data_IF_020146897678
#
_entry.id   IF_020146897678
#
_cell.length_a   1.000
_cell.length_b   1.000
_cell.length_c   1.000
_cell.angle_alpha   90.00
_cell.angle_beta   90.00
_cell.angle_gamma   90.00
#
_symmetry.space_group_name_H-M   'P 1'
#
loop_
_entity.id
_entity.type
_entity.pdbx_description
1 polymer ?
#
# COMPACT_ATOMS: atom_id res chain seq x y z
N UNK A 1 51.37 -11.97 -11.82
CA UNK A 1 51.43 -10.51 -13.15
C UNK A 1 50.63 -9.24 -12.68
N UNK A 2 51.49 -8.13 -11.66
CA UNK A 2 50.67 -6.70 -11.76
C UNK A 2 51.00 -6.05 -12.59
N UNK A 3 50.81 -5.08 -12.95
CA UNK A 3 51.05 -3.92 -13.31
C UNK A 3 50.40 -2.58 -12.17
N UNK A 4 51.27 -1.16 -11.94
CA UNK A 4 51.62 -0.64 -11.33
C UNK A 4 51.02 0.85 -11.16
N UNK A 5 51.47 1.57 -10.85
CA UNK A 5 50.80 2.89 -10.10
C UNK A 5 51.53 4.07 -10.89
N UNK A 6 50.36 5.49 -10.70
CA UNK A 6 50.94 6.70 -11.60
C UNK A 6 49.66 7.34 -12.18
N UNK A 7 49.26 8.31 -11.17
CA UNK A 7 49.57 9.63 -10.56
C UNK A 7 49.70 11.10 -11.47
N UNK A 8 48.90 11.92 -11.14
CA UNK A 8 49.12 14.00 -11.11
C UNK A 8 48.04 14.59 -10.88
N UNK A 9 48.01 15.37 -9.94
CA UNK A 9 46.98 16.57 -9.85
C UNK A 9 48.15 17.51 -10.19
N UNK A 10 47.54 18.62 -10.76
CA UNK A 10 47.96 20.17 -10.87
C UNK A 10 46.86 20.85 -11.49
N UNK A 11 45.90 21.72 -10.39
CA UNK A 11 45.92 23.22 -9.46
C UNK A 11 45.67 23.94 -10.59
N UNK A 12 45.04 24.92 -9.90
CA UNK A 12 44.86 26.25 -10.00
C UNK A 12 44.81 27.61 -11.65
N UNK A 13 43.91 28.52 -11.63
CA UNK A 13 43.29 29.86 -10.75
C UNK A 13 42.48 30.70 -11.88
N UNK A 14 41.46 30.89 -11.11
CA UNK A 14 40.78 32.32 -11.34
C UNK A 14 40.81 33.29 -12.52
N UNK A 15 39.65 33.85 -12.63
CA UNK A 15 39.45 35.06 -13.68
C UNK A 15 37.75 35.26 -14.23
N UNK A 16 37.43 35.92 -13.52
CA UNK A 16 36.06 36.42 -13.94
C UNK A 16 35.68 37.46 -14.66
N UNK A 17 34.44 37.49 -15.73
CA UNK A 17 33.51 38.89 -15.18
C UNK A 17 32.37 38.27 -16.53
N UNK A 18 31.11 38.32 -15.97
CA UNK A 18 29.70 38.76 -16.00
C UNK A 18 29.08 38.44 -17.71
N UNK A 19 28.17 37.21 -17.18
CA UNK A 19 26.71 37.14 -18.03
C UNK A 19 25.50 36.74 -17.23
N UNK A 20 24.46 37.56 -17.26
CA UNK A 20 23.27 37.42 -16.62
C UNK A 20 22.70 36.37 -17.63
N UNK A 21 22.20 35.10 -16.87
CA UNK A 21 21.78 33.94 -18.00
C UNK A 21 21.23 32.91 -17.22
N UNK A 22 19.64 32.36 -16.87
CA UNK A 22 19.02 31.30 -16.58
C UNK A 22 20.17 30.32 -16.11
N UNK A 23 20.14 29.80 -14.82
CA UNK A 23 20.33 28.32 -14.15
C UNK A 23 18.96 27.25 -14.31
N UNK A 24 19.63 26.47 -14.86
CA UNK A 24 18.58 25.56 -14.80
C UNK A 24 18.28 24.78 -13.79
N UNK A 25 17.51 23.83 -13.71
CA UNK A 25 16.55 23.48 -12.49
C UNK A 25 17.20 21.79 -12.76
N UNK A 26 18.02 22.04 -11.48
CA UNK A 26 18.19 20.63 -11.00
C UNK A 26 19.23 21.23 -9.41
N UNK A 27 18.30 20.06 -8.36
CA UNK A 27 18.99 20.49 -6.88
C UNK A 27 18.68 21.33 -5.89
N UNK A 28 17.42 21.28 -5.42
CA UNK A 28 16.89 21.72 -4.46
C UNK A 28 16.61 20.47 -3.71
N UNK A 29 17.65 20.24 -2.12
CA UNK A 29 17.48 19.23 -1.64
C UNK A 29 15.95 20.08 -0.45
N UNK A 30 15.28 19.00 -0.46
CA UNK A 30 13.90 19.03 0.72
C UNK A 30 13.88 19.92 1.35
N UNK A 31 15.37 20.16 2.48
CA UNK A 31 15.51 20.73 3.53
C UNK A 31 15.97 22.01 3.34
N UNK A 32 15.82 22.34 2.87
CA UNK A 32 16.12 24.46 2.50
C UNK A 32 14.76 24.83 1.90
N UNK A 33 13.45 24.02 1.20
CA UNK A 33 12.67 24.31 1.11
C UNK A 33 11.59 24.72 2.33
N UNK A 34 11.79 24.03 3.21
CA UNK A 34 10.94 23.93 4.58
C UNK A 34 12.13 25.55 5.39
N UNK A 35 13.03 25.63 4.82
CA UNK A 35 14.05 27.17 5.68
C UNK A 35 13.17 28.27 5.35
N UNK A 36 12.93 28.23 4.22
CA UNK A 36 12.75 29.87 3.49
C UNK A 36 11.05 30.00 3.85
N UNK A 37 10.24 28.55 3.76
CA UNK A 37 8.85 29.12 4.76
C UNK A 37 8.92 29.78 5.70
N UNK A 38 9.80 28.94 6.88
CA UNK A 38 10.05 29.85 7.89
C UNK A 38 10.25 31.17 7.67
N UNK A 39 10.96 31.78 7.31
CA UNK A 39 11.33 32.77 6.89
C UNK A 39 10.73 34.38 6.51
N UNK A 40 9.20 33.97 5.78
CA UNK A 40 8.20 34.24 5.48
C UNK A 40 6.93 34.73 6.33
N UNK A 41 7.51 33.96 7.80
CA UNK A 41 6.77 34.30 8.84
C UNK A 41 6.70 35.96 9.51
N UNK A 42 7.87 36.05 9.68
CA UNK A 42 8.59 36.63 10.79
C UNK A 42 8.27 38.49 10.03
N UNK A 43 8.09 38.67 9.04
CA UNK A 43 8.17 40.05 8.94
C UNK A 43 6.81 40.10 7.82
N UNK A 44 5.59 41.62 8.37
CA UNK A 44 4.92 41.88 7.51
C UNK A 44 3.20 41.61 7.28
N UNK A 45 2.87 42.08 8.21
CA UNK A 45 0.97 42.16 8.00
C UNK A 45 0.77 41.90 6.46
N UNK A 46 -0.02 40.95 6.32
CA UNK A 46 -0.96 40.94 5.00
C UNK A 46 -1.64 39.48 5.39
N UNK A 47 -3.10 39.27 5.51
CA UNK A 47 -3.29 37.72 5.41
C UNK A 47 -3.81 36.89 4.54
N UNK A 48 -2.65 36.48 3.84
CA UNK A 48 -2.38 35.43 2.60
C UNK A 48 -2.82 33.86 3.25
N UNK A 49 -3.49 33.50 3.12
CA UNK A 49 -3.66 31.54 3.15
C UNK A 49 -3.27 31.18 1.80
N UNK A 50 -2.19 30.35 1.78
CA UNK A 50 -1.65 30.00 0.53
C UNK A 50 -2.20 28.20 0.79
N UNK A 51 -3.21 27.86 0.26
CA UNK A 51 -3.63 26.18 -0.22
C UNK A 51 -3.11 25.87 -0.97
N UNK A 52 -2.15 24.73 -0.84
CA UNK A 52 -1.34 23.71 -1.96
C UNK A 52 -2.43 22.62 -2.20
N UNK A 53 -2.61 22.81 -3.74
CA UNK A 53 -3.13 21.40 -4.55
C UNK A 53 -1.48 20.99 -5.06
N UNK A 54 -1.96 19.82 -4.58
CA UNK A 54 -0.74 18.82 -4.76
C UNK A 54 -1.23 17.98 -5.85
N UNK A 55 -1.14 17.70 -7.31
CA UNK A 55 -1.38 16.90 -8.12
C UNK A 55 0.08 15.91 -8.27
N UNK A 56 -0.06 14.80 -8.50
CA UNK A 56 1.08 13.60 -8.88
C UNK A 56 0.57 13.32 -10.55
N UNK A 57 1.60 13.57 -11.38
CA UNK A 57 2.24 13.29 -12.64
C UNK A 57 3.14 12.16 -12.50
N UNK A 58 3.60 10.92 -13.68
CA UNK A 58 3.81 9.99 -14.06
C UNK A 58 5.87 10.75 -14.07
N UNK A 59 5.79 11.92 -13.64
CA UNK A 59 7.36 12.49 -13.77
C UNK A 59 7.94 13.60 -12.47
N UNK A 60 6.68 13.79 -11.65
CA UNK A 60 6.52 14.79 -10.34
C UNK A 60 5.78 15.01 -9.94
N UNK A 61 5.78 15.86 -9.17
CA UNK A 61 4.79 17.06 -8.98
C UNK A 61 4.59 18.33 -9.05
N UNK A 62 3.50 19.30 -9.57
CA UNK A 62 2.87 19.96 -9.71
C UNK A 62 2.19 20.80 -8.83
N UNK A 63 2.97 21.67 -7.87
CA UNK A 63 2.19 22.96 -6.75
C UNK A 63 1.53 23.97 -7.70
N UNK A 64 0.11 24.29 -7.69
CA UNK A 64 -0.56 25.62 -7.72
C UNK A 64 -0.71 25.92 -6.75
N UNK A 65 -0.51 27.55 -6.72
CA UNK A 65 -0.59 28.47 -5.67
C UNK A 65 -2.00 29.48 -6.00
N UNK A 66 -3.24 29.02 -4.95
CA UNK A 66 -4.58 29.71 -5.39
C UNK A 66 -4.60 30.83 -4.64
N UNK A 67 -5.01 32.25 -4.65
CA UNK A 67 -5.29 33.19 -4.06
C UNK A 67 -6.19 33.37 -3.69
N UNK A 68 -7.10 33.33 -2.24
CA UNK A 68 -8.42 33.33 -2.07
C UNK A 68 -8.46 34.81 -1.99
N UNK A 69 -9.24 35.49 -2.43
CA UNK A 69 -9.71 36.70 -1.55
C UNK A 69 -11.29 36.94 -0.70
N UNK A 70 -10.59 38.03 0.40
CA UNK A 70 -11.44 37.85 1.73
C UNK A 70 -13.08 38.58 1.35
N UNK A 71 -13.91 37.63 1.70
CA UNK A 71 -15.29 38.01 1.43
C UNK A 71 -16.38 37.55 2.45
N UNK A 72 -16.04 36.85 3.00
CA UNK A 72 -17.39 36.11 4.13
C UNK A 72 -16.83 35.63 5.81
N UNK A 73 -16.17 36.57 6.56
CA UNK A 73 -16.08 36.75 7.66
C UNK A 73 -16.21 37.92 8.65
N UNK A 74 -17.43 38.68 8.48
CA UNK A 74 -17.44 39.71 9.11
C UNK A 74 -18.97 39.76 9.77
N UNK A 75 -19.36 39.40 10.65
CA UNK A 75 -20.42 39.64 11.78
C UNK A 75 -20.15 38.58 13.10
N UNK A 76 -19.49 38.56 13.80
CA UNK A 76 -20.02 38.63 15.78
C UNK A 76 -19.36 38.84 16.66
N UNK A 77 -19.38 39.49 17.53
CA UNK A 77 -18.82 40.36 18.65
C UNK A 77 -17.91 41.55 18.28
N UNK A 78 -18.12 42.83 18.91
CA UNK A 78 -18.18 43.25 19.88
C UNK A 78 -19.33 44.26 20.09
N UNK A 79 -19.90 44.52 21.68
CA UNK A 79 -20.28 45.09 22.88
C UNK A 79 -20.19 45.08 24.07
N UNK A 80 -19.27 45.45 24.74
CA UNK A 80 -19.60 45.80 26.30
C UNK A 80 -19.96 46.80 26.81
N UNK A 81 -21.21 46.35 27.76
CA UNK A 81 -21.32 47.48 28.93
C UNK A 81 -21.50 46.95 30.11
N UNK A 82 -21.49 47.89 31.09
CA UNK A 82 -21.06 46.91 32.50
C UNK A 82 -22.77 47.41 33.11
N UNK A 83 -22.94 46.97 34.40
CA UNK A 83 -23.63 47.19 35.77
C UNK A 83 -24.92 47.33 35.54
N UNK A 84 -25.94 46.35 36.23
CA UNK A 84 -26.41 46.19 37.49
C UNK A 84 -27.81 45.33 37.57
N UNK A 85 -27.60 44.77 39.10
CA UNK A 85 -28.67 43.97 39.58
C UNK A 85 -29.09 42.63 40.09
N UNK A 86 -29.02 42.25 41.15
CA UNK A 86 -28.81 41.01 41.46
C UNK A 86 -30.31 40.17 41.32
N UNK A 87 -30.03 38.87 41.25
CA UNK A 87 -30.76 37.74 41.01
C UNK A 87 -30.56 36.48 41.23
N UNK A 88 -30.11 35.44 41.94
CA UNK A 88 -29.73 34.34 41.87
C UNK A 88 -30.43 33.56 40.78
N UNK A 89 -30.12 33.39 39.68
CA UNK A 89 -30.47 32.31 38.66
C UNK A 89 -29.45 31.17 38.95
N UNK A 90 -30.29 30.15 38.90
CA UNK A 90 -29.87 28.93 39.32
C UNK A 90 -29.71 28.32 38.01
N UNK A 91 -28.53 27.98 37.29
CA UNK A 91 -28.56 27.20 36.27
C UNK A 91 -28.48 26.20 36.43
N UNK A 92 -29.79 25.14 35.45
CA UNK A 92 -30.00 23.75 35.42
C UNK A 92 -28.89 22.83 34.97
N UNK A 93 -28.62 21.76 35.66
CA UNK A 93 -27.55 20.61 35.22
C UNK A 93 -28.13 20.34 33.70
N UNK A 94 -27.23 20.28 32.98
CA UNK A 94 -26.50 19.05 31.59
C UNK A 94 -26.15 19.83 30.63
N UNK A 95 -25.34 20.52 30.95
CA UNK A 95 -24.34 20.43 29.53
C UNK A 95 -24.49 18.58 29.10
N UNK A 96 -25.12 18.29 27.94
CA UNK A 96 -24.87 17.31 27.29
C UNK A 96 -23.48 16.47 26.94
N UNK A 97 -22.40 15.90 27.68
CA UNK A 97 -21.19 15.57 27.52
C UNK A 97 -21.39 15.05 26.31
N UNK A 98 -20.82 15.20 25.48
CA UNK A 98 -20.67 14.01 24.03
C UNK A 98 -20.33 12.80 24.60
N UNK A 99 -20.96 12.03 24.22
CA UNK A 99 -20.18 10.81 24.86
C UNK A 99 -19.09 10.46 23.96
N UNK A 100 -17.84 10.68 24.41
CA UNK A 100 -16.26 10.26 23.71
C UNK A 100 -16.16 8.99 24.30
N UNK A 101 -16.54 7.86 23.23
CA UNK A 101 -16.17 7.17 23.50
C UNK A 101 -14.48 7.29 23.68
N UNK A 102 -14.26 7.04 24.61
CA UNK A 102 -12.78 6.24 25.63
C UNK A 102 -12.27 5.38 24.52
N UNK A 103 -11.07 5.43 23.69
CA UNK A 103 -10.54 4.51 22.90
C UNK A 103 -9.70 3.63 24.05
N UNK A 104 -8.89 2.70 24.12
CA UNK A 104 -7.75 2.12 25.23
C UNK A 104 -6.75 1.99 23.70
N UNK A 105 -5.60 3.04 23.56
CA UNK A 105 -4.75 2.85 22.81
C UNK A 105 -3.89 1.57 22.66
N UNK A 106 -3.82 0.96 23.97
CA UNK A 106 -2.50 -0.39 24.55
C UNK A 106 -3.97 -1.31 23.55
N UNK A 107 -5.28 -1.92 23.41
CA UNK A 107 -5.78 -2.93 23.30
C UNK A 107 -5.74 -3.21 21.97
N UNK A 108 -5.25 -2.69 20.75
CA UNK A 108 -5.09 -3.23 19.25
C UNK A 108 -4.31 -1.99 18.43
N UNK A 109 -3.68 -2.47 17.51
CA UNK A 109 -3.21 -1.01 16.47
C UNK A 109 -4.25 -0.66 16.23
N UNK A 110 -5.38 -0.80 15.61
CA UNK A 110 -6.66 -0.25 15.10
C UNK A 110 -6.96 0.99 16.01
N UNK A 111 -7.11 0.71 17.68
CA UNK A 111 -7.47 1.35 18.75
C UNK A 111 -6.41 2.38 18.89
N UNK A 112 -5.26 1.85 18.90
CA UNK A 112 -4.28 3.01 18.57
C UNK A 112 -4.16 3.89 17.54
N UNK A 113 -4.10 3.49 16.56
CA UNK A 113 -4.18 4.53 14.87
C UNK A 113 -5.37 5.41 15.12
N UNK A 114 -6.84 5.08 15.80
CA UNK A 114 -8.02 5.59 16.34
C UNK A 114 -7.64 6.70 16.76
N UNK A 115 -7.29 6.45 18.22
CA UNK A 115 -7.01 7.24 19.12
C UNK A 115 -5.56 8.20 19.04
N UNK A 116 -4.76 8.07 18.05
CA UNK A 116 -3.60 8.80 17.34
C UNK A 116 -4.06 10.25 16.43
N UNK A 117 -5.46 9.42 15.29
CA UNK A 117 -6.24 10.34 14.55
C UNK A 117 -6.58 11.17 15.36
N UNK A 118 -7.55 10.93 16.26
CA UNK A 118 -8.76 11.77 17.44
C UNK A 118 -7.31 12.53 17.73
N UNK A 119 -6.00 12.58 18.33
CA UNK A 119 -5.79 13.60 19.35
C UNK A 119 -4.55 14.40 18.18
N UNK A 120 -4.21 14.00 16.92
CA UNK A 120 -3.84 15.06 15.71
C UNK A 120 -4.95 15.68 15.54
N UNK A 121 -6.39 15.45 15.18
CA UNK A 121 -6.79 15.96 14.74
C UNK A 121 -7.50 17.50 15.92
N UNK A 122 -7.38 17.36 16.79
CA UNK A 122 -7.71 17.76 18.31
C UNK A 122 -6.93 18.76 18.18
N UNK A 123 -5.57 18.29 18.03
CA UNK A 123 -4.23 19.10 18.34
C UNK A 123 -4.22 20.51 17.20
N UNK A 124 -4.63 20.22 16.09
CA UNK A 124 -5.19 20.95 14.97
C UNK A 124 -6.30 22.01 14.82
N UNK A 125 -7.17 21.57 16.18
CA UNK A 125 -8.51 22.37 16.29
C UNK A 125 -9.26 21.88 15.15
N UNK A 126 -9.19 21.11 14.46
CA UNK A 126 -10.44 20.64 13.54
C UNK A 126 -11.33 19.82 14.25
N UNK A 127 -12.50 20.04 13.67
CA UNK A 127 -13.90 19.34 14.07
C UNK A 127 -13.37 17.48 12.67
N UNK A 128 -14.28 16.65 12.73
CA UNK A 128 -14.12 15.79 12.11
C UNK A 128 -14.84 15.85 10.70
N UNK A 129 -15.72 16.68 10.07
CA UNK A 129 -16.35 17.55 8.94
C UNK A 129 -15.20 17.96 7.95
N UNK A 130 -14.36 19.15 9.20
CA UNK A 130 -13.65 19.63 8.54
C UNK A 130 -12.20 19.07 8.33
N UNK A 131 -11.62 18.07 8.71
CA UNK A 131 -10.98 16.88 8.68
C UNK A 131 -11.49 16.04 6.61
N UNK A 132 -12.43 15.98 7.07
CA UNK A 132 -13.35 15.12 6.10
C UNK A 132 -13.23 15.95 4.98
N UNK A 133 -14.08 16.99 4.66
CA UNK A 133 -13.91 18.14 3.72
C UNK A 133 -11.78 18.26 3.07
N UNK A 134 -10.71 18.56 4.05
CA UNK A 134 -9.40 18.11 3.25
C UNK A 134 -9.16 17.17 3.04
N UNK A 135 -9.11 15.85 3.21
CA UNK A 135 -9.00 14.80 3.05
C UNK A 135 -10.00 14.21 1.50
N UNK A 136 -11.22 14.97 1.27
CA UNK A 136 -12.12 14.55 0.30
C UNK A 136 -12.82 13.01 0.46
N UNK A 137 -13.44 13.35 1.99
CA UNK A 137 -14.04 12.13 2.90
C UNK A 137 -15.21 12.88 3.72
N UNK A 138 -16.26 11.71 4.10
CA UNK A 138 -17.11 12.41 4.83
C UNK A 138 -16.60 12.57 6.42
N UNK A 139 -17.32 13.37 7.19
CA UNK A 139 -17.14 13.36 8.69
C UNK A 139 -17.09 12.17 9.07
N UNK A 140 -18.49 11.40 8.89
CA UNK A 140 -19.04 10.18 9.32
C UNK A 140 -17.86 9.27 9.26
N UNK A 141 -17.21 9.21 8.22
CA UNK A 141 -16.32 7.97 7.67
C UNK A 141 -15.21 8.13 8.79
N UNK A 142 -14.51 9.83 9.36
CA UNK A 142 -13.44 9.92 10.07
C UNK A 142 -13.67 9.34 11.37
N UNK A 143 -15.03 9.92 11.74
CA UNK A 143 -15.57 9.54 13.20
C UNK A 143 -15.60 7.76 13.05
N UNK A 144 -16.08 6.80 12.09
CA UNK A 144 -16.17 5.39 12.02
C UNK A 144 -14.66 4.87 12.45
N UNK A 145 -13.34 5.55 11.63
CA UNK A 145 -12.30 5.35 11.84
C UNK A 145 -12.23 5.74 13.13
N UNK A 146 -12.11 6.81 13.86
CA UNK A 146 -11.77 7.59 15.51
C UNK A 146 -12.31 7.25 16.21
N UNK A 147 -13.20 5.46 15.83
CA UNK A 147 -14.04 4.75 17.09
C UNK A 147 -13.95 3.61 16.64
N UNK A 148 -12.77 2.93 15.70
CA UNK A 148 -12.60 1.93 15.65
C UNK A 148 -13.43 1.29 14.54
N UNK A 149 -14.68 1.47 13.81
CA UNK A 149 -15.86 0.45 13.30
C UNK A 149 -15.40 0.71 12.30
N UNK A 150 -14.46 1.30 11.22
CA UNK A 150 -13.84 1.15 10.28
C UNK A 150 -12.68 1.14 10.17
N UNK A 151 -12.00 0.17 9.10
CA UNK A 151 -10.64 0.47 9.34
C UNK A 151 -10.36 0.73 8.28
N UNK A 152 -8.99 1.72 8.77
CA UNK A 152 -8.58 3.25 7.89
C UNK A 152 -8.19 2.03 6.33
N UNK A 153 -8.25 2.77 4.86
CA UNK A 153 -7.13 2.43 4.10
C UNK A 153 -5.86 3.24 3.80
N UNK A 154 -4.91 2.76 3.38
CA UNK A 154 -4.21 3.47 3.26
C UNK A 154 -3.85 4.59 2.63
N UNK A 155 -4.94 4.79 1.35
CA UNK A 155 -5.13 6.26 0.77
C UNK A 155 -5.74 7.22 1.31
N UNK A 156 -6.80 6.66 2.79
CA UNK A 156 -6.95 7.73 3.49
C UNK A 156 -6.14 7.69 4.48
N UNK A 157 -5.42 7.32 4.84
CA UNK A 157 -4.07 7.66 5.94
C UNK A 157 -2.99 8.55 5.04
N UNK A 158 -2.06 8.19 4.04
CA UNK A 158 -1.84 9.11 3.15
C UNK A 158 -2.36 10.29 2.99
N UNK A 159 -3.70 10.53 3.20
CA UNK A 159 -4.26 11.46 2.74
C UNK A 159 -4.66 12.38 4.03
N UNK A 160 -4.87 11.94 5.19
CA UNK A 160 -4.23 12.32 6.18
C UNK A 160 -2.88 12.76 6.98
N UNK A 161 -1.31 12.35 6.51
CA UNK A 161 -0.51 12.45 7.03
C UNK A 161 -0.20 14.12 6.08
N UNK A 162 -0.54 14.03 5.11
CA UNK A 162 -0.62 15.40 3.98
C UNK A 162 -1.56 16.37 4.48
N UNK A 163 -2.26 16.16 5.17
CA UNK A 163 -3.68 17.37 5.47
C UNK A 163 -2.92 17.43 6.97
N UNK A 164 -2.42 16.89 7.88
CA UNK A 164 -1.92 17.23 9.20
C UNK A 164 -0.54 17.02 9.41
N UNK A 165 0.09 17.07 8.35
CA UNK A 165 1.72 17.22 8.79
C UNK A 165 2.10 16.17 9.09
N UNK A 166 2.05 15.12 9.39
CA UNK A 166 2.57 14.06 10.45
C UNK A 166 3.52 12.72 10.17
N UNK A 167 4.53 13.51 9.09
CA UNK A 167 5.37 12.89 8.75
C UNK A 167 5.35 11.26 8.37
N UNK A 168 4.54 11.08 7.77
CA UNK A 168 3.65 9.57 7.21
C UNK A 168 3.28 8.85 8.27
N UNK A 169 3.12 9.52 9.60
CA UNK A 169 2.80 8.20 11.00
C UNK A 169 1.58 7.21 10.84
N UNK A 170 0.53 7.89 9.71
CA UNK A 170 -0.38 7.37 9.86
C UNK A 170 -0.36 6.06 8.26
N UNK A 171 0.59 6.61 7.53
CA UNK A 171 1.06 5.73 6.57
C UNK A 171 2.24 4.73 7.30
N UNK A 172 3.03 4.80 8.03
CA UNK A 172 3.86 3.61 8.64
C UNK A 172 2.85 2.97 9.79
N UNK A 173 1.79 3.64 10.87
CA UNK A 173 0.62 2.78 11.05
C UNK A 173 -0.31 2.05 10.79
N UNK A 174 -0.70 2.09 9.13
CA UNK A 174 -1.53 1.31 8.68
C UNK A 174 -1.27 0.18 8.23
N UNK A 175 0.43 0.08 7.92
CA UNK A 175 0.90 -1.41 7.67
C UNK A 175 0.75 -2.26 9.10
N UNK A 176 0.68 -1.96 9.98
CA UNK A 176 0.26 -2.71 11.09
C UNK A 176 -0.90 -2.78 11.40
N UNK A 177 -1.54 -1.83 11.65
CA UNK A 177 -3.01 -1.99 11.70
C UNK A 177 -3.85 -3.25 10.81
N UNK A 178 -3.59 -3.35 9.36
CA UNK A 178 -3.66 -4.22 7.86
C UNK A 178 -3.21 -5.06 8.04
N UNK A 179 -2.27 -5.79 8.77
CA UNK A 179 -1.73 -6.69 9.13
C UNK A 179 -2.24 -7.31 10.31
N UNK A 180 -2.64 -6.75 11.16
CA UNK A 180 -3.47 -7.11 12.40
C UNK A 180 -5.02 -7.67 11.91
N UNK A 181 -5.62 -7.34 10.74
CA UNK A 181 -7.13 -7.74 9.79
C UNK A 181 -6.76 -9.34 9.60
N UNK A 182 -5.27 -9.71 9.34
CA UNK A 182 -4.92 -10.77 8.66
C UNK A 182 -5.68 -11.80 9.45
N UNK A 183 -6.27 -13.26 9.14
CA UNK A 183 -6.06 -14.70 10.53
C UNK A 183 -4.78 -15.08 10.84
N UNK A 184 -5.34 -14.62 12.14
CA UNK A 184 -3.85 -15.05 12.93
C UNK A 184 -2.98 -16.00 12.85
N UNK A 185 -3.28 -17.00 12.49
CA UNK A 185 -2.26 -17.94 11.33
C UNK A 185 -1.74 -17.33 10.65
N UNK A 186 -1.98 -16.57 9.37
CA UNK A 186 -1.69 -16.15 8.50
C UNK A 186 -0.36 -15.06 8.92
N UNK A 187 -0.22 -13.99 9.93
CA UNK A 187 0.31 -13.01 10.34
C UNK A 187 1.68 -13.37 10.05
N UNK A 188 2.06 -14.52 10.88
CA UNK A 188 3.74 -15.10 11.00
C UNK A 188 4.40 -14.90 9.72
N UNK A 189 3.33 -15.97 9.23
CA UNK A 189 3.97 -15.73 7.47
C UNK A 189 3.78 -14.73 6.32
N UNK A 190 2.74 -13.61 6.85
CA UNK A 190 2.86 -12.46 5.74
C UNK A 190 4.29 -11.83 6.49
N UNK A 191 4.61 -11.83 7.54
CA UNK A 191 5.96 -11.00 8.65
C UNK A 191 6.77 -11.35 7.76
N UNK A 192 7.11 -13.00 7.64
CA UNK A 192 8.35 -13.53 6.89
C UNK A 192 8.60 -13.51 5.55
N UNK A 193 6.94 -13.29 4.65
CA UNK A 193 6.97 -12.59 3.50
C UNK A 193 7.82 -11.74 2.88
N UNK A 194 7.40 -10.67 4.04
CA UNK A 194 7.93 -9.20 3.76
C UNK A 194 9.39 -8.76 3.89
N UNK A 195 9.98 -10.48 4.64
CA UNK A 195 11.50 -10.14 5.13
C UNK A 195 12.16 -11.02 3.78
N UNK A 196 11.97 -11.54 3.13
CA UNK A 196 12.54 -13.07 2.55
C UNK A 196 13.30 -12.18 1.45
N UNK A 197 14.30 -12.96 1.02
CA UNK A 197 15.46 -12.69 -0.21
C UNK A 197 14.99 -12.92 -1.24
N UNK A 198 14.40 -14.24 -1.08
CA UNK A 198 14.04 -15.02 -2.23
C UNK A 198 12.63 -15.92 -1.49
N UNK A 199 11.70 -16.19 -2.83
CA UNK A 199 10.12 -16.64 -2.62
C UNK A 199 10.18 -17.23 -3.38
N UNK A 200 10.43 -19.02 -3.55
CA UNK A 200 9.89 -20.12 -4.39
C UNK A 200 8.22 -20.66 -3.79
N UNK A 201 7.54 -20.49 -5.02
CA UNK A 201 5.82 -20.88 -4.71
C UNK A 201 5.95 -21.73 -5.78
N UNK A 202 4.97 -22.77 -5.48
CA UNK A 202 4.05 -23.68 -6.63
C UNK A 202 2.46 -23.07 -5.50
N UNK A 203 1.89 -22.79 -6.99
CA UNK A 203 0.17 -22.69 -6.79
C UNK A 203 -0.82 -23.35 -7.70
N UNK A 204 -1.29 -24.00 -7.13
CA UNK A 204 -1.90 -25.45 -7.92
C UNK A 204 -3.15 -24.59 -8.34
N UNK A 205 -4.19 -23.70 -7.46
CA UNK A 205 -5.07 -23.78 -7.90
C UNK A 205 -6.13 -21.92 -8.22
N UNK A 206 -4.90 -21.26 -7.26
CA UNK A 206 -4.98 -19.83 -7.52
C UNK A 206 -3.58 -18.73 -8.30
N UNK A 207 -4.03 -17.92 -8.45
CA UNK A 207 -2.58 -17.29 -8.45
C UNK A 207 -1.94 -16.73 -7.63
N UNK A 208 -1.11 -16.61 -7.42
CA UNK A 208 0.09 -16.22 -5.92
C UNK A 208 -0.60 -15.21 -5.33
N UNK A 209 -1.03 -15.08 -4.19
CA UNK A 209 -1.20 -13.66 -3.35
C UNK A 209 -0.63 -12.41 -3.52
N UNK A 210 0.58 -12.36 -3.60
CA UNK A 210 1.58 -11.02 -3.94
C UNK A 210 1.00 -10.67 -5.55
N UNK A 211 0.77 -11.77 -7.05
CA UNK A 211 0.36 -10.96 -8.16
C UNK A 211 -1.20 -11.25 -8.20
N UNK A 212 -1.77 -10.92 -7.52
CA UNK A 212 -3.62 -10.93 -7.74
C UNK A 212 -4.09 -9.22 -7.62
N UNK A 213 -4.36 -9.10 -8.70
CA UNK A 213 -5.27 -7.86 -9.08
C UNK A 213 -6.25 -7.71 -7.48
N UNK A 214 -6.53 -6.93 -7.34
CA UNK A 214 -7.99 -6.19 -6.33
C UNK A 214 -8.88 -6.45 -6.77
N UNK A 215 -9.35 -7.03 -7.79
CA UNK A 215 -10.61 -7.69 -8.33
C UNK A 215 -10.85 -9.15 -8.22
N UNK A 216 -9.72 -9.70 -8.84
CA UNK A 216 -9.55 -11.74 -8.16
C UNK A 216 -9.40 -11.63 -6.93
N UNK A 217 -8.49 -10.90 -5.84
CA UNK A 217 -8.32 -11.01 -4.69
C UNK A 217 -9.81 -10.78 -3.88
N UNK A 218 -10.56 -9.72 -4.16
CA UNK A 218 -11.87 -9.76 -4.14
C UNK A 218 -13.01 -11.10 -3.81
N UNK A 219 -12.92 -11.55 -5.41
CA UNK A 219 -13.61 -12.70 -5.81
C UNK A 219 -13.32 -13.77 -4.90
N UNK A 220 -11.69 -14.00 -4.78
CA UNK A 220 -11.37 -15.20 -3.99
C UNK A 220 -12.09 -14.99 -2.50
N UNK A 221 -11.55 -13.82 -1.89
CA UNK A 221 -11.80 -13.32 -0.14
C UNK A 221 -13.31 -13.47 -0.15
N UNK A 222 -14.28 -13.00 -1.13
CA UNK A 222 -15.78 -13.51 -0.79
C UNK A 222 -15.93 -14.82 -0.98
N UNK A 223 -15.58 -15.93 -1.10
CA UNK A 223 -15.92 -17.15 -1.09
C UNK A 223 -16.37 -17.83 0.92
N UNK A 224 -15.41 -17.19 2.02
CA UNK A 224 -15.20 -17.45 2.73
C UNK A 224 -15.69 -16.52 4.23
N UNK A 225 -15.74 -15.20 3.86
CA UNK A 225 -16.36 -14.25 4.99
C UNK A 225 -16.99 -12.76 4.67
N UNK A 226 -18.20 -12.67 4.30
CA UNK A 226 -18.95 -11.69 3.72
C UNK A 226 -18.51 -10.21 4.72
N UNK A 227 -18.58 -10.50 5.86
CA UNK A 227 -18.75 -9.43 6.87
C UNK A 227 -17.24 -8.82 7.37
N UNK A 228 -15.76 -9.36 6.39
CA UNK A 228 -14.82 -9.00 6.63
C UNK A 228 -14.15 -8.92 5.23
N UNK A 229 -14.48 -8.79 3.98
CA UNK A 229 -13.99 -8.60 3.24
C UNK A 229 -13.35 -7.50 2.96
N UNK A 230 -13.93 -6.53 2.98
CA UNK A 230 -13.37 -4.86 3.10
C UNK A 230 -11.51 -5.03 3.45
N UNK A 231 -12.03 -4.92 4.79
CA UNK A 231 -10.52 -5.64 5.83
C UNK A 231 -9.23 -6.25 5.07
N UNK A 232 -9.75 -7.77 4.76
CA UNK A 232 -9.08 -8.70 4.55
C UNK A 232 -8.28 -8.32 2.88
N UNK A 233 -9.28 -7.90 2.22
CA UNK A 233 -8.76 -7.11 0.46
C UNK A 233 -7.89 -5.96 1.01
N UNK A 234 -8.17 -5.41 2.00
CA UNK A 234 -7.05 -4.09 2.02
C UNK A 234 -5.49 -4.67 2.59
N UNK A 235 -5.81 -5.41 3.56
CA UNK A 235 -5.09 -6.33 4.23
C UNK A 235 -4.11 -6.89 2.65
N UNK A 236 -5.07 -8.00 2.17
CA UNK A 236 -3.60 -8.26 1.13
C UNK A 236 -3.18 -7.65 0.05
N UNK A 237 -3.87 -6.45 0.06
CA UNK A 237 -3.98 -5.16 -1.06
C UNK A 237 -2.19 -4.57 -0.28
N UNK A 238 -2.63 -4.51 0.86
CA UNK A 238 -1.15 -4.00 1.53
C UNK A 238 0.15 -5.05 1.60
N UNK A 239 0.19 -6.30 1.84
CA UNK A 239 1.42 -6.96 1.77
C UNK A 239 1.93 -7.21 0.08
N UNK A 240 1.03 -6.76 -0.71
CA UNK A 240 1.73 -6.86 -2.26
C UNK A 240 2.62 -5.47 -1.97
N UNK A 241 2.72 -4.63 -1.34
CA UNK A 241 3.50 -3.56 -1.52
C UNK A 241 5.03 -4.19 -1.77
N UNK A 242 5.51 -4.95 -0.87
CA UNK A 242 6.96 -5.44 -0.92
C UNK A 242 7.46 -5.74 -2.16
N UNK A 243 6.66 -5.80 -3.32
CA UNK A 243 7.16 -5.79 -4.88
C UNK A 243 7.26 -4.12 -5.67
N UNK A 244 6.98 -3.57 -4.48
CA UNK A 244 7.08 -1.84 -5.27
C UNK A 244 8.31 -1.34 -4.14
N UNK A 245 8.77 -2.06 -3.56
CA UNK A 245 10.11 -1.69 -2.39
C UNK A 245 11.48 -1.70 -3.76
N UNK A 246 12.28 -0.68 -3.12
CA UNK A 246 13.49 -0.71 -4.25
C UNK A 246 14.34 -1.66 -4.42
N UNK A 247 14.38 -2.54 -3.42
CA UNK A 247 14.78 -4.53 -3.76
C UNK A 247 13.64 -4.94 -3.24
N UNK A 248 12.84 -5.30 -4.31
CA UNK A 248 11.90 -6.35 -3.91
C UNK A 248 12.14 -7.91 -3.63
N UNK A 249 11.65 -8.88 -3.54
CA UNK A 249 12.21 -10.10 -3.34
C UNK A 249 12.34 -10.18 -4.59
N UNK A 250 13.16 -11.94 -4.72
CA UNK A 250 13.16 -12.15 -5.96
C UNK A 250 12.14 -13.41 -5.95
N UNK A 251 11.32 -13.43 -6.70
CA UNK A 251 10.13 -14.41 -6.93
C UNK A 251 10.14 -15.25 -7.69
N UNK A 252 10.51 -16.24 -7.53
CA UNK A 252 10.44 -17.84 -8.59
C UNK A 252 8.72 -18.20 -8.53
N UNK A 253 7.78 -18.01 -9.14
CA UNK A 253 6.57 -18.35 -8.89
C UNK A 253 6.28 -19.97 -10.58
N UNK A 254 6.11 -20.84 -9.88
CA UNK A 254 4.95 -22.00 -10.81
C UNK A 254 3.74 -22.01 -10.63
N UNK A 255 2.86 -21.76 -11.96
CA UNK A 255 1.76 -21.64 -11.40
C UNK A 255 1.56 -22.88 -12.40
N UNK A 256 0.42 -24.31 -11.71
CA UNK A 256 -0.01 -25.00 -11.98
C UNK A 256 -1.76 -24.12 -13.73
N UNK A 257 -1.51 -25.08 -14.83
CA UNK A 257 -2.06 -24.50 -15.95
C UNK A 257 -3.31 -24.33 -15.62
N UNK A 258 -3.94 -25.56 -14.51
CA UNK A 258 -5.15 -24.97 -13.96
C UNK A 258 -5.98 -23.77 -13.65
N UNK A 259 -4.53 -22.87 -12.99
CA UNK A 259 -4.61 -21.78 -12.36
C UNK A 259 -5.29 -20.49 -13.46
N UNK A 260 -5.03 -20.79 -14.66
CA UNK A 260 -4.96 -20.22 -16.18
C UNK A 260 -6.61 -20.36 -16.86
N UNK A 261 -7.24 -20.98 -16.48
CA UNK A 261 -8.38 -21.90 -16.83
C UNK A 261 -9.67 -21.36 -16.07
N UNK A 262 -9.38 -20.97 -14.58
CA UNK A 262 -10.08 -21.68 -13.43
C UNK A 262 -10.99 -19.65 -13.55
N UNK A 263 -12.41 -19.75 -13.96
CA UNK A 263 -13.34 -18.56 -14.07
C UNK A 263 -13.23 -17.40 -12.85
N UNK A 264 -12.46 -17.04 -12.05
CA UNK A 264 -12.12 -16.43 -10.69
C UNK A 264 -12.75 -15.17 -10.71
N UNK A 265 -14.00 -14.31 -10.44
CA UNK A 265 -14.46 -13.29 -10.90
C UNK A 265 -15.23 -13.12 -11.98
N UNK A 266 -15.14 -14.05 -12.79
CA UNK A 266 -15.92 -13.73 -14.26
C UNK A 266 -14.49 -13.55 -15.15
N UNK A 267 -14.81 -13.70 -16.37
CA UNK A 267 -13.80 -13.44 -17.48
C UNK A 267 -13.24 -12.21 -17.87
N UNK A 268 -13.78 -11.44 -17.57
CA UNK A 268 -13.43 -9.60 -17.06
C UNK A 268 -12.05 -9.46 -16.26
N UNK A 269 -12.77 -10.30 -14.93
CA UNK A 269 -11.63 -9.73 -13.68
C UNK A 269 -10.59 -11.15 -14.33
N UNK A 270 -10.63 -12.63 -15.05
CA UNK A 270 -9.63 -13.42 -15.20
C UNK A 270 -8.95 -12.92 -16.00
N UNK A 271 -9.71 -12.31 -17.28
CA UNK A 271 -8.92 -11.35 -18.54
C UNK A 271 -8.04 -9.96 -18.02
N UNK A 272 -7.99 -9.70 -16.64
CA UNK A 272 -7.11 -8.56 -16.18
C UNK A 272 -6.16 -8.84 -15.30
N UNK A 273 -6.68 -10.44 -14.89
CA UNK A 273 -5.43 -11.04 -14.10
C UNK A 273 -4.72 -11.50 -14.87
N UNK A 274 -4.80 -11.84 -15.93
CA UNK A 274 -3.77 -12.62 -16.94
C UNK A 274 -2.97 -11.45 -17.29
N UNK A 275 -3.66 -10.53 -17.71
CA UNK A 275 -2.63 -9.41 -18.32
C UNK A 275 -1.79 -9.15 -17.02
N UNK A 276 -2.18 -8.49 -16.09
CA UNK A 276 -1.62 -8.22 -15.12
C UNK A 276 -0.18 -9.09 -14.89
N UNK A 277 0.04 -10.41 -14.59
CA UNK A 277 0.67 -11.64 -14.69
C UNK A 277 1.74 -11.02 -16.17
N UNK A 278 1.57 -10.87 -17.33
CA UNK A 278 1.96 -10.13 -18.18
C UNK A 278 3.02 -9.07 -17.99
N UNK A 279 2.48 -8.12 -17.26
CA UNK A 279 3.43 -7.38 -16.50
C UNK A 279 4.85 -7.47 -16.34
N UNK A 280 4.36 -8.76 -15.37
CA UNK A 280 5.58 -9.27 -14.95
C UNK A 280 6.95 -9.71 -15.25
N UNK A 281 6.63 -10.08 -16.47
CA UNK A 281 7.85 -10.40 -17.51
C UNK A 281 9.06 -9.97 -18.09
N UNK A 282 8.78 -8.23 -17.93
CA UNK A 282 9.93 -7.33 -18.13
C UNK A 282 11.18 -7.33 -16.50
N UNK A 283 10.70 -8.00 -15.26
CA UNK A 283 10.97 -7.68 -14.13
C UNK A 283 12.13 -8.73 -13.71
N UNK A 284 13.31 -8.47 -13.88
CA UNK A 284 14.24 -9.46 -13.54
C UNK A 284 14.24 -9.86 -12.40
N UNK A 285 13.89 -9.47 -11.05
CA UNK A 285 13.64 -10.37 -10.18
C UNK A 285 11.91 -11.36 -10.01
N UNK A 286 11.68 -11.34 -11.11
CA UNK A 286 10.44 -12.16 -10.78
C UNK A 286 10.36 -13.64 -12.11
N UNK A 287 10.29 -14.41 -11.60
CA UNK A 287 10.04 -15.45 -13.01
C UNK A 287 8.62 -16.25 -13.02
N UNK A 288 7.43 -16.35 -13.97
CA UNK A 288 6.78 -17.02 -13.69
C UNK A 288 6.40 -17.82 -14.79
N UNK A 289 6.42 -19.34 -14.56
CA UNK A 289 6.32 -20.60 -14.75
C UNK A 289 5.24 -21.13 -14.78
N UNK A 290 4.54 -21.94 -15.74
CA UNK A 290 3.36 -22.71 -16.07
C UNK A 290 3.94 -24.12 -15.96
N UNK A 291 3.09 -24.42 -15.13
CA UNK A 291 3.47 -26.45 -15.24
C UNK A 291 2.41 -26.95 -16.28
N UNK A 292 2.64 -27.20 -17.44
CA UNK A 292 1.44 -27.80 -17.84
C UNK A 292 0.62 -28.92 -17.32
N UNK A 293 -0.80 -28.90 -18.17
CA UNK A 293 -1.95 -30.14 -17.44
C UNK A 293 -1.24 -31.03 -18.58
N UNK A 294 -0.35 -31.20 -19.28
CA UNK A 294 0.57 -32.96 -20.00
C UNK A 294 1.69 -33.31 -18.99
N UNK A 295 1.86 -32.42 -17.62
CA UNK A 295 2.53 -33.10 -16.85
C UNK A 295 2.52 -34.31 -16.25
N UNK A 296 0.93 -34.80 -15.73
CA UNK A 296 0.72 -35.74 -15.34
C UNK A 296 0.78 -35.87 -13.78
N UNK A 297 1.62 -37.05 -13.31
CA UNK A 297 2.15 -36.85 -11.83
C UNK A 297 3.11 -35.81 -11.71
N UNK A 298 3.02 -34.86 -10.61
CA UNK A 298 4.22 -34.18 -10.09
C UNK A 298 4.26 -33.93 -8.35
N UNK A 299 5.05 -33.56 -7.82
CA UNK A 299 5.00 -33.28 -6.40
C UNK A 299 3.87 -32.29 -5.55
N UNK A 300 3.86 -31.66 -6.56
CA UNK A 300 3.00 -30.30 -6.50
C UNK A 300 1.20 -30.81 -6.36
N UNK A 301 1.39 -32.33 -6.52
CA UNK A 301 -0.28 -32.72 -5.96
C UNK A 301 -1.01 -32.71 -5.16
N UNK A 302 0.09 -32.36 -3.98
CA UNK A 302 -0.59 -32.51 -2.31
C UNK A 302 -0.97 -31.04 -2.03
N UNK A 303 -0.72 -29.65 -3.42
CA UNK A 303 -1.41 -28.60 -2.95
C UNK A 303 0.06 -27.63 -3.10
N UNK A 304 -0.71 -26.07 -2.94
CA UNK A 304 0.18 -25.19 -2.84
C UNK A 304 1.28 -24.96 -1.98
N UNK A 305 2.26 -24.38 -2.20
CA UNK A 305 3.43 -24.42 -1.09
C UNK A 305 4.49 -23.07 -1.55
N UNK A 306 5.58 -22.62 -0.26
CA UNK A 306 5.85 -21.23 -0.73
C UNK A 306 7.18 -21.88 0.16
N UNK A 307 8.48 -21.68 -0.28
CA UNK A 307 9.91 -21.73 0.62
C UNK A 307 9.91 -20.18 0.72
N UNK A 308 10.63 -19.64 1.58
CA UNK A 308 10.79 -18.57 1.62
C UNK A 308 12.72 -18.33 2.24
N UNK A 309 13.28 -17.57 1.58
CA UNK A 309 14.93 -17.72 1.74
C UNK A 309 15.41 -16.51 1.87
N UNK A 310 16.18 -16.33 3.17
CA UNK A 310 16.85 -15.27 3.92
C UNK A 310 17.93 -15.15 4.00
N UNK A 311 18.94 -14.04 3.98
CA UNK A 311 20.50 -13.88 3.97
C UNK A 311 20.97 -13.82 5.31
N UNK A 312 20.11 -13.72 6.53
CA UNK A 312 20.80 -13.92 7.90
C UNK A 312 19.78 -14.63 8.41
N UNK A 313 19.15 -15.63 8.00
CA UNK A 313 17.74 -16.25 8.64
C UNK A 313 17.88 -17.49 8.10
N UNK A 314 17.29 -18.86 8.85
CA UNK A 314 16.96 -20.10 8.22
C UNK A 314 15.75 -19.90 7.24
N UNK A 315 15.87 -20.56 6.20
CA UNK A 315 14.83 -20.74 4.98
C UNK A 315 13.29 -21.36 5.81
N UNK A 316 12.61 -21.12 5.40
CA UNK A 316 10.95 -21.33 5.84
C UNK A 316 10.11 -21.79 4.96
N UNK A 317 9.64 -23.09 5.15
CA UNK A 317 8.62 -23.55 4.26
C UNK A 317 7.64 -23.94 4.75
N UNK A 318 6.16 -23.26 4.00
CA UNK A 318 4.99 -22.88 4.28
C UNK A 318 4.21 -23.83 3.23
N UNK A 319 3.04 -24.44 3.71
CA UNK A 319 1.65 -24.82 3.37
C UNK A 319 0.40 -24.28 4.14
N UNK A 320 -0.51 -24.37 3.11
CA UNK A 320 -1.80 -24.48 3.51
C UNK A 320 -2.89 -25.50 3.72
N UNK A 321 -3.71 -25.55 4.60
CA UNK A 321 -5.16 -26.36 4.51
C UNK A 321 -6.05 -25.37 4.34
N UNK A 322 -7.47 -26.47 4.34
CA UNK A 322 -8.37 -25.59 4.05
C UNK A 322 -8.50 -24.26 5.73
N UNK A 323 -8.10 -24.90 6.33
CA UNK A 323 -8.57 -24.57 7.48
C UNK A 323 -7.18 -23.14 8.74
N UNK A 324 -6.05 -23.84 8.29
CA UNK A 324 -4.95 -23.39 8.84
C UNK A 324 -3.58 -23.11 8.27
N UNK A 325 -2.91 -22.47 8.35
CA UNK A 325 -1.20 -22.42 7.63
C UNK A 325 -0.25 -23.12 8.23
N UNK A 326 0.46 -23.92 7.80
CA UNK A 326 1.80 -24.45 8.32
C UNK A 326 2.93 -24.15 7.87
N UNK A 327 4.09 -23.67 9.15
CA UNK A 327 5.01 -23.21 8.80
C UNK A 327 6.26 -24.03 9.54
N UNK A 328 7.37 -24.34 8.89
CA UNK A 328 8.79 -24.82 9.51
C UNK A 328 9.98 -24.22 9.00
N UNK A 329 10.87 -24.19 9.74
CA UNK A 329 12.23 -23.94 9.90
C UNK A 329 13.41 -25.58 9.80
N UNK A 330 12.85 -26.54 9.71
CA UNK A 330 13.55 -27.34 9.62
C UNK A 330 14.24 -27.80 8.48
N UNK A 331 15.49 -28.19 8.44
CA UNK A 331 16.20 -27.69 7.22
C UNK A 331 16.22 -29.25 6.47
N UNK A 332 16.09 -30.50 7.20
CA UNK A 332 15.72 -31.59 6.10
C UNK A 332 13.97 -31.68 5.85
N UNK A 333 13.29 -31.09 5.98
CA UNK A 333 12.43 -30.67 5.25
C UNK A 333 11.82 -29.19 4.02
N UNK A 334 12.87 -28.42 4.46
CA UNK A 334 13.34 -27.17 3.47
C UNK A 334 14.27 -27.81 2.16
N UNK A 335 15.09 -29.05 2.70
CA UNK A 335 16.00 -29.72 1.69
C UNK A 335 15.22 -30.43 0.44
N UNK A 336 13.89 -30.91 1.17
CA UNK A 336 12.91 -32.12 0.32
C UNK A 336 12.14 -31.07 -0.49
N UNK A 337 11.69 -29.90 0.33
CA UNK A 337 10.67 -29.51 -0.59
C UNK A 337 11.93 -28.22 -1.73
N UNK A 338 12.67 -27.85 -1.35
CA UNK A 338 13.92 -27.54 -2.71
C UNK A 338 13.65 -28.32 -3.32
N UNK A 339 14.45 -29.60 -3.45
CA UNK A 339 13.94 -30.39 -3.60
C UNK A 339 12.72 -31.04 -5.34
N UNK A 340 11.90 -30.75 -4.15
CA UNK A 340 10.49 -30.78 -5.10
C UNK A 340 10.27 -30.16 -5.85
N UNK A 341 10.42 -28.99 -5.85
CA UNK A 341 10.39 -27.58 -6.24
C UNK A 341 11.41 -27.64 -7.44
N UNK A 342 12.45 -27.82 -7.50
CA UNK A 342 13.44 -27.91 -8.37
C UNK A 342 12.67 -29.11 -9.36
N UNK A 343 12.52 -30.44 -9.27
CA UNK A 343 11.16 -30.93 -10.31
C UNK A 343 10.47 -30.53 -10.86
N UNK A 344 9.70 -29.81 -10.39
CA UNK A 344 8.38 -29.15 -10.72
C UNK A 344 8.97 -27.55 -11.61
N UNK A 345 10.04 -27.09 -11.39
CA UNK A 345 10.73 -25.94 -11.86
C UNK A 345 11.12 -26.50 -13.93
N UNK A 346 12.20 -27.84 -13.16
CA UNK A 346 12.34 -28.73 -14.36
C UNK A 346 11.36 -28.56 -15.51
N UNK A 347 10.68 -29.78 -15.05
CA UNK A 347 9.07 -29.99 -15.57
C UNK A 347 8.03 -28.76 -15.93
N UNK A 348 7.90 -27.71 -15.64
CA UNK A 348 7.31 -26.44 -16.19
C UNK A 348 8.19 -25.86 -17.63
N UNK A 349 7.34 -25.19 -18.07
CA UNK A 349 7.63 -24.50 -19.53
C UNK A 349 8.44 -23.10 -19.09
N UNK A 350 8.95 -22.88 -19.90
CA UNK A 350 10.38 -21.70 -19.78
C UNK A 350 9.23 -20.87 -19.70
N UNK A 351 10.21 -19.85 -19.02
CA UNK A 351 9.35 -18.56 -18.61
C UNK A 351 9.21 -17.92 -20.02
N UNK A 352 9.58 -18.04 -21.03
CA UNK A 352 8.68 -17.28 -22.64
C UNK A 352 7.35 -18.21 -22.79
N UNK A 353 7.79 -19.66 -22.41
CA UNK A 353 6.62 -20.26 -23.26
C UNK A 353 5.45 -20.10 -22.45
N UNK A 354 5.94 -20.04 -20.86
CA UNK A 354 4.61 -19.66 -20.43
C UNK A 354 3.83 -18.24 -20.45
N UNK A 355 4.54 -17.01 -20.86
CA UNK A 355 4.06 -16.07 -21.14
C UNK A 355 3.06 -16.00 -22.58
N UNK A 356 3.77 -16.82 -23.41
CA UNK A 356 2.95 -17.18 -24.80
C UNK A 356 1.87 -18.00 -24.04
N UNK A 357 1.64 -19.13 -23.38
CA UNK A 357 0.65 -19.60 -22.72
C UNK A 357 -0.34 -18.83 -22.04
N UNK A 358 0.08 -18.09 -21.47
CA UNK A 358 -0.69 -16.94 -20.40
C UNK A 358 -1.22 -16.37 -21.50
N UNK A 359 -0.80 -15.24 -22.37
CA UNK A 359 -1.59 -14.51 -23.63
C UNK A 359 -2.40 -15.45 -24.06
N UNK A 360 -2.10 -16.63 -24.32
CA UNK A 360 -2.96 -17.90 -25.54
C UNK A 360 -4.37 -17.56 -24.92
N UNK A 361 -4.40 -18.27 -23.57
CA UNK A 361 -5.35 -18.65 -22.79
C UNK A 361 -6.20 -16.94 -22.45
N UNK A 362 -5.23 -16.16 -22.33
CA UNK A 362 -6.19 -14.88 -21.89
C UNK A 362 -7.16 -14.51 -22.97
N UNK A 363 -6.50 -14.84 -24.36
CA UNK A 363 -7.34 -13.92 -25.44
C UNK A 363 -8.39 -14.96 -25.81
N UNK A 364 -7.70 -16.51 -25.81
CA UNK A 364 -8.89 -17.37 -26.45
C UNK A 364 -9.82 -17.46 -25.48
N UNK A 365 -9.63 -17.84 -23.91
CA UNK A 365 -10.68 -17.65 -23.28
C UNK A 365 -11.89 -16.73 -22.39
N UNK A 366 -10.66 -15.67 -22.71
CA UNK A 366 -11.15 -14.52 -21.54
C UNK A 366 -11.34 -13.39 -22.32
N UNK A 367 -10.62 -12.81 -23.51
CA UNK A 367 -11.21 -11.04 -24.57
C UNK A 367 -12.95 -11.63 -24.41
N UNK A 368 -13.18 -10.59 -24.27
CA UNK A 368 -14.35 -10.03 -24.64
C UNK A 368 -14.96 -10.36 -26.00
N UNK A 369 -15.92 -11.40 -25.99
CA UNK A 369 -16.67 -11.60 -27.25
C UNK A 369 -18.15 -11.68 -27.58
N UNK A 370 -18.23 -10.11 -26.78
CA UNK A 370 -19.11 -9.19 -27.73
C UNK A 370 -19.33 -9.27 -29.33
N UNK A 371 -18.71 -10.37 -30.07
CA UNK A 371 -18.91 -10.35 -31.41
C UNK A 371 -19.24 -11.90 -31.65
N UNK A 372 -18.73 -13.31 -30.83
CA UNK A 372 -19.37 -14.37 -30.85
C UNK A 372 -21.03 -14.43 -31.12
N UNK A 373 -20.93 -14.11 -32.71
CA UNK A 373 -22.34 -14.77 -33.56
C UNK A 373 -23.56 -15.14 -32.55
N UNK A 374 -24.17 -14.83 -32.48
CA UNK A 374 -25.74 -15.70 -32.33
C UNK A 374 -25.75 -16.65 -33.28
N UNK A 375 -24.64 -17.84 -33.72
CA UNK A 375 -25.53 -19.18 -34.65
C UNK A 375 -25.59 -19.81 -33.31
N UNK A 376 -27.32 -19.88 -33.86
CA UNK A 376 -28.33 -20.40 -34.69
C UNK A 376 -28.54 -22.27 -34.09
#
# INVERSE_FOLDING_TARGET
MPYDVGDQLRERQLGGAGHLGQARADEVQPQHAAQMAGRVRAQGELGVVLALDVRRLRTGYVIHAITLRRGAYARLHTETKAERCCRPVVPQRGAAVANIQSLDPTASPLDYYGWELRRQREAHGLKQGQLGDIIFCTGSLVGQIETTKKVPTRDFSERVDAALGTDGLFSRLIGLVLRSQLPTWFQPYAEMEAKAAYISTYQAQLVYGLLQTEEYARAVLATGKPGQLDSLLAARMERQRILAWEKPPVALVILDEAVLHRPIGGDDVMWRQLAHLLEFTNHRWMCIQVLPLTSGEHPGLAGAFNILRFEDHPDVFYTEDMMSGHMTANPETIKEASLNYAHLQADALSVKDSAALIARVMEERYADRTERDPVA
#
